data_IF_354630439653
#
_entry.id   IF_354630439653
#
_cell.length_a   1.000
_cell.length_b   1.000
_cell.length_c   1.000
_cell.angle_alpha   90.00
_cell.angle_beta   90.00
_cell.angle_gamma   90.00
#
_symmetry.space_group_name_H-M   'P 1'
#
loop_
_entity.id
_entity.type
_entity.pdbx_description
1 polymer ?
#
# COMPACT_ATOMS: atom_id res chain seq x y z
N UNK A 1 6.36 -63.25 76.54
CA UNK A 1 7.16 -62.55 76.43
C UNK A 1 7.68 -62.14 74.91
N UNK A 2 7.69 -61.60 73.91
CA UNK A 2 8.09 -61.24 72.88
C UNK A 2 8.20 -59.74 72.46
N UNK A 3 9.67 -59.73 72.08
CA UNK A 3 9.94 -58.06 72.31
C UNK A 3 9.23 -57.75 70.44
N UNK A 4 8.95 -56.36 70.76
CA UNK A 4 8.75 -55.96 68.97
C UNK A 4 9.71 -54.89 68.53
N UNK A 5 10.44 -55.43 67.59
CA UNK A 5 11.24 -54.19 66.82
C UNK A 5 10.83 -52.97 66.45
N UNK A 6 11.51 -51.46 66.55
CA UNK A 6 11.06 -50.55 66.18
C UNK A 6 11.28 -50.32 64.97
N UNK A 7 10.46 -49.82 63.86
CA UNK A 7 10.93 -49.38 62.09
C UNK A 7 11.08 -47.84 62.74
N UNK A 8 12.18 -47.35 62.16
CA UNK A 8 12.43 -46.21 62.28
C UNK A 8 12.16 -45.55 60.81
N UNK A 9 11.12 -44.85 60.48
CA UNK A 9 10.71 -44.32 59.31
C UNK A 9 11.56 -43.31 58.85
N UNK A 10 12.35 -43.01 57.69
CA UNK A 10 13.45 -42.39 56.93
C UNK A 10 12.42 -41.34 56.14
N UNK A 11 11.94 -40.18 56.84
CA UNK A 11 11.10 -39.24 55.65
C UNK A 11 12.49 -38.53 54.99
N UNK A 12 11.75 -39.01 53.45
CA UNK A 12 13.09 -38.43 52.45
C UNK A 12 11.74 -37.27 52.33
N UNK A 13 12.55 -36.46 52.29
CA UNK A 13 12.14 -35.23 51.76
C UNK A 13 12.36 -34.51 50.52
N UNK A 14 11.56 -34.87 49.20
CA UNK A 14 11.87 -34.36 47.91
C UNK A 14 11.78 -33.25 47.54
N UNK A 15 12.95 -32.43 47.62
CA UNK A 15 13.26 -30.94 46.85
C UNK A 15 12.83 -30.90 45.71
N UNK A 16 11.37 -30.68 45.14
CA UNK A 16 11.07 -30.18 43.98
C UNK A 16 11.67 -28.81 43.57
N UNK A 17 12.91 -28.72 42.55
CA UNK A 17 13.26 -27.85 42.18
C UNK A 17 12.38 -27.04 41.16
N UNK A 18 11.77 -26.08 41.45
CA UNK A 18 10.67 -25.51 40.31
C UNK A 18 11.73 -24.83 39.14
N UNK A 19 12.03 -25.69 37.82
CA UNK A 19 12.93 -24.45 37.10
C UNK A 19 11.73 -23.53 36.44
N UNK A 20 11.54 -22.42 37.00
CA UNK A 20 10.73 -21.26 36.32
C UNK A 20 11.45 -21.02 34.87
N UNK A 21 10.90 -21.53 33.79
CA UNK A 21 11.85 -21.18 32.43
C UNK A 21 10.54 -19.66 32.17
N UNK A 22 11.71 -18.69 32.46
CA UNK A 22 10.99 -17.50 32.04
C UNK A 22 11.32 -17.17 30.45
N UNK A 23 10.60 -17.38 29.55
CA UNK A 23 9.79 -16.84 28.33
C UNK A 23 10.20 -15.82 27.46
N UNK A 24 11.64 -14.98 27.91
CA UNK A 24 11.74 -14.13 27.30
C UNK A 24 11.23 -13.18 25.92
N UNK A 25 10.17 -12.48 26.28
CA UNK A 25 8.97 -11.77 25.06
C UNK A 25 10.24 -11.31 24.46
N UNK A 26 10.86 -11.31 23.29
CA UNK A 26 11.65 -10.89 22.04
C UNK A 26 10.32 -9.97 21.50
N UNK A 27 9.96 -9.18 21.98
CA UNK A 27 8.93 -8.24 21.31
C UNK A 27 9.88 -7.81 20.19
N UNK A 28 9.86 -8.15 19.16
CA UNK A 28 10.18 -7.46 17.72
C UNK A 28 9.78 -6.15 17.65
N UNK A 29 10.38 -5.19 18.09
CA UNK A 29 9.53 -3.83 17.27
C UNK A 29 9.49 -3.92 15.53
N UNK A 30 9.03 -3.47 15.54
CA UNK A 30 8.78 -3.60 13.81
C UNK A 30 9.51 -1.94 13.92
N UNK A 31 10.55 -1.97 12.78
CA UNK A 31 11.04 -0.22 12.71
C UNK A 31 9.71 0.89 12.15
N UNK A 32 9.69 1.56 13.32
CA UNK A 32 8.72 2.47 12.99
C UNK A 32 9.54 3.37 11.89
N UNK A 33 8.45 3.64 10.74
CA UNK A 33 8.63 3.99 9.54
C UNK A 33 8.98 5.48 9.90
N UNK A 34 9.43 6.27 9.36
CA UNK A 34 9.76 7.68 9.61
C UNK A 34 9.64 8.32 8.05
N UNK A 35 8.66 9.18 7.96
CA UNK A 35 8.88 10.14 6.98
C UNK A 35 9.29 11.73 6.68
N UNK A 36 9.54 12.26 6.30
CA UNK A 36 9.37 13.90 6.05
C UNK A 36 8.52 14.26 4.73
N UNK A 37 7.73 15.31 5.46
CA UNK A 37 6.56 15.77 4.44
C UNK A 37 7.44 17.39 3.72
N UNK A 38 7.53 17.31 2.43
CA UNK A 38 6.33 16.81 1.68
C UNK A 38 7.02 15.65 0.87
N UNK A 39 6.89 14.58 0.89
CA UNK A 39 6.57 13.33 0.19
C UNK A 39 7.07 13.54 -1.28
N UNK A 40 6.35 14.38 -1.73
CA UNK A 40 6.14 14.52 -3.27
C UNK A 40 5.77 15.95 -3.88
N UNK A 41 5.99 16.05 -4.82
CA UNK A 41 5.26 17.10 -5.60
C UNK A 41 4.08 17.19 -5.72
N UNK A 42 2.67 17.51 -6.40
CA UNK A 42 2.11 16.98 -6.61
C UNK A 42 0.22 17.10 -5.88
N UNK A 43 -1.14 17.42 -7.06
CA UNK A 43 -2.10 17.71 -6.29
C UNK A 43 -2.93 16.47 -6.42
N UNK A 44 -4.21 16.18 -5.75
CA UNK A 44 -5.15 14.79 -5.95
C UNK A 44 -4.45 13.81 -5.38
N UNK A 45 -3.55 13.52 -4.32
CA UNK A 45 -3.04 12.60 -3.81
C UNK A 45 -4.25 10.76 -3.84
N UNK A 46 -4.18 9.96 -4.82
CA UNK A 46 -4.57 8.61 -4.49
C UNK A 46 -3.66 7.64 -4.10
N UNK A 47 -4.24 6.35 -3.42
CA UNK A 47 -2.63 5.32 -2.87
C UNK A 47 -4.21 4.42 -3.00
N UNK A 48 -3.48 2.96 -3.81
CA UNK A 48 -4.21 1.90 -3.77
C UNK A 48 -3.22 0.96 -3.14
N UNK A 49 -3.77 0.13 -2.27
CA UNK A 49 -2.98 -0.92 -1.97
C UNK A 49 -3.48 -2.58 -2.73
N UNK A 50 -2.54 -3.26 -3.58
CA UNK A 50 -2.45 -4.62 -4.08
C UNK A 50 -1.50 -5.00 -3.88
N UNK A 51 -1.63 -6.54 -2.85
CA UNK A 51 -0.59 -7.52 -3.23
C UNK A 51 0.49 -7.37 -2.50
N UNK A 52 0.31 -6.47 -1.34
CA UNK A 52 1.56 -5.80 -0.38
C UNK A 52 2.30 -4.89 -0.74
N UNK A 53 1.82 -4.10 -1.97
CA UNK A 53 2.30 -3.17 -2.63
C UNK A 53 1.27 -2.23 -2.40
N UNK A 54 1.94 -0.46 -2.49
CA UNK A 54 1.00 0.32 -3.20
C UNK A 54 1.14 1.26 -4.22
N UNK A 55 0.14 1.56 -4.66
CA UNK A 55 0.16 2.17 -6.43
C UNK A 55 -0.07 3.61 -6.07
N UNK A 56 0.44 4.38 -6.50
CA UNK A 56 -0.14 6.21 -6.41
C UNK A 56 0.03 6.52 -8.07
N UNK A 57 -1.48 7.11 -8.75
CA UNK A 57 -1.50 7.81 -9.81
C UNK A 57 -1.52 9.39 -9.95
N UNK A 58 -0.93 10.08 -10.30
CA UNK A 58 -1.20 11.61 -10.55
C UNK A 58 -0.68 12.12 -12.19
N UNK A 59 -0.78 13.40 -12.18
CA UNK A 59 -0.98 13.92 -13.52
C UNK A 59 0.79 13.75 -13.67
N UNK A 60 1.09 13.69 -14.82
CA UNK A 60 2.92 13.68 -15.44
C UNK A 60 2.88 14.27 -16.26
N UNK A 61 2.98 15.52 -16.53
CA UNK A 61 2.99 16.71 -17.85
C UNK A 61 1.80 16.43 -18.49
N UNK A 62 1.61 16.01 -19.28
CA UNK A 62 -0.05 16.38 -20.04
C UNK A 62 -0.87 14.72 -19.71
N UNK A 63 0.03 13.72 -19.56
CA UNK A 63 -0.64 12.60 -19.25
C UNK A 63 -0.80 12.37 -17.92
N UNK A 64 -1.08 10.88 -17.55
CA UNK A 64 -1.08 9.50 -16.32
C UNK A 64 0.47 8.94 -15.91
N UNK A 65 0.70 9.22 -14.97
CA UNK A 65 1.57 8.52 -14.86
C UNK A 65 1.21 7.52 -13.33
N UNK A 66 1.73 6.57 -12.88
CA UNK A 66 1.88 5.30 -11.96
C UNK A 66 2.99 5.19 -11.37
N UNK A 67 3.54 5.09 -10.07
CA UNK A 67 4.57 4.67 -8.84
C UNK A 67 3.97 3.70 -7.99
N UNK A 68 4.83 2.90 -7.58
CA UNK A 68 4.68 2.10 -6.85
C UNK A 68 5.50 2.43 -5.48
N UNK A 69 5.07 1.56 -4.46
CA UNK A 69 5.91 1.84 -2.97
C UNK A 69 5.66 0.79 -2.29
N UNK A 70 6.60 -0.03 -1.37
CA UNK A 70 6.33 -0.59 -0.06
C UNK A 70 6.19 -0.01 1.03
N UNK A 71 6.06 0.89 1.09
CA UNK A 71 6.12 1.43 2.33
C UNK A 71 5.42 2.72 2.55
N UNK A 72 4.76 2.98 1.40
CA UNK A 72 4.15 4.66 1.27
C UNK A 72 5.08 5.72 1.72
N UNK A 73 6.54 5.79 1.76
CA UNK A 73 7.31 6.72 1.91
C UNK A 73 8.26 7.27 0.82
N UNK A 74 8.47 6.14 0.07
CA UNK A 74 9.59 6.31 -1.01
C UNK A 74 8.61 5.22 -2.09
N UNK A 75 8.98 6.66 -3.46
CA UNK A 75 7.97 6.04 -4.31
C UNK A 75 8.97 5.19 -5.51
N UNK A 76 8.81 4.17 -6.23
CA UNK A 76 10.18 4.02 -7.06
C UNK A 76 8.78 3.45 -8.38
N UNK A 77 9.89 3.14 -9.83
CA UNK A 77 9.37 2.87 -11.25
C UNK A 77 8.50 3.34 -11.07
N UNK A 78 8.86 4.99 -11.45
CA UNK A 78 7.48 5.82 -11.96
C UNK A 78 7.47 5.41 -13.44
N UNK A 79 6.25 5.60 -13.75
CA UNK A 79 6.32 5.47 -15.07
C UNK A 79 4.92 6.07 -15.72
N UNK A 80 5.09 6.54 -16.89
CA UNK A 80 3.97 7.58 -17.59
C UNK A 80 2.85 6.04 -18.23
N UNK A 81 1.85 5.97 -17.83
CA UNK A 81 1.15 4.93 -18.12
C UNK A 81 0.32 5.40 -19.14
N UNK A 82 -0.36 6.48 -19.61
CA UNK A 82 -1.63 7.28 -20.67
C UNK A 82 -0.78 8.85 -21.06
N UNK A 83 -1.09 8.82 -22.20
CA UNK A 83 -0.94 10.13 -22.91
C UNK A 83 -2.50 10.62 -23.41
N UNK A 84 -2.91 11.95 -23.25
CA UNK A 84 -3.98 12.21 -24.46
C UNK A 84 -3.49 12.45 -25.64
N UNK A 85 -4.49 12.36 -27.01
CA UNK A 85 -4.32 12.66 -28.18
C UNK A 85 -3.96 14.67 -27.85
N UNK A 86 -3.29 15.12 -28.94
CA UNK A 86 -2.56 16.26 -28.85
C UNK A 86 -3.29 17.43 -28.83
N UNK A 87 -5.13 17.08 -29.71
CA UNK A 87 -5.69 18.19 -29.45
C UNK A 87 -7.12 17.26 -31.02
N UNK A 88 -8.50 17.64 -30.28
CA UNK A 88 -9.48 17.48 -30.68
C UNK A 88 -10.07 16.44 -30.23
N UNK A 89 -9.60 15.46 -29.19
CA UNK A 89 -10.27 15.09 -28.59
C UNK A 89 -10.98 15.15 -27.37
N UNK A 90 -12.18 14.59 -26.63
CA UNK A 90 -12.68 15.28 -25.76
C UNK A 90 -11.81 15.67 -24.50
N UNK A 91 -10.67 14.74 -24.34
CA UNK A 91 -9.88 14.38 -23.48
C UNK A 91 -8.19 14.91 -23.68
N UNK A 92 -8.24 15.79 -24.27
CA UNK A 92 -6.75 16.48 -24.70
C UNK A 92 -6.40 17.17 -23.63
N UNK A 93 -7.35 17.62 -22.78
CA UNK A 93 -6.95 18.70 -21.71
C UNK A 93 -7.19 18.61 -20.56
N UNK A 94 -6.76 19.39 -19.73
CA UNK A 94 -7.57 19.43 -18.32
C UNK A 94 -7.31 18.47 -17.67
N UNK A 95 -6.25 17.07 -18.21
CA UNK A 95 -5.91 16.01 -17.11
C UNK A 95 -5.90 15.83 -15.35
N UNK A 96 -6.84 15.57 -14.44
CA UNK A 96 -6.99 16.12 -13.32
C UNK A 96 -7.46 14.69 -12.40
N UNK A 97 -6.98 15.23 -11.03
CA UNK A 97 -7.51 13.86 -10.14
C UNK A 97 -7.10 12.43 -10.73
N UNK A 98 -6.93 11.67 -11.21
CA UNK A 98 -6.46 10.31 -11.63
C UNK A 98 -6.62 9.37 -10.26
N UNK A 99 -7.66 8.51 -9.89
CA UNK A 99 -8.08 7.46 -9.27
C UNK A 99 -7.54 6.09 -9.72
N UNK A 100 -6.49 5.29 -9.00
CA UNK A 100 -6.07 4.35 -9.81
C UNK A 100 -7.47 3.24 -8.69
N UNK A 101 -7.48 2.24 -9.55
CA UNK A 101 -8.72 1.25 -8.81
C UNK A 101 -8.52 -0.30 -9.36
N UNK A 102 -8.53 -1.67 -8.75
CA UNK A 102 -8.62 -2.67 -8.98
C UNK A 102 -9.88 -3.23 -9.24
N UNK A 103 -10.43 -3.29 -10.12
CA UNK A 103 -12.05 -4.45 -10.19
C UNK A 103 -11.32 -5.71 -11.12
N UNK A 104 -12.38 -6.50 -10.74
CA UNK A 104 -12.45 -7.43 -11.34
C UNK A 104 -10.85 -8.40 -12.04
N UNK A 105 -10.04 -7.95 -11.60
CA UNK A 105 -8.76 -8.26 -12.50
C UNK A 105 -8.35 -7.78 -12.84
N UNK A 106 -8.55 -6.53 -13.39
CA UNK A 106 -8.38 -5.31 -14.05
C UNK A 106 -7.75 -3.93 -13.36
N UNK A 107 -7.33 -3.28 -14.23
CA UNK A 107 -6.74 -2.10 -13.71
C UNK A 107 -7.31 -0.94 -13.99
N UNK A 108 -8.33 0.19 -13.45
CA UNK A 108 -8.92 1.54 -14.04
C UNK A 108 -8.20 2.53 -13.34
N UNK A 109 -7.73 3.35 -14.34
CA UNK A 109 -8.12 4.99 -13.93
C UNK A 109 -8.90 5.32 -13.95
N UNK A 110 -9.89 6.43 -13.11
CA UNK A 110 -11.03 7.21 -13.47
C UNK A 110 -10.29 8.42 -13.54
N UNK A 111 -10.66 9.72 -14.56
CA UNK A 111 -9.58 10.98 -14.43
C UNK A 111 -10.68 12.21 -14.86
N UNK A 112 -10.63 13.09 -14.39
CA UNK A 112 -11.26 14.13 -15.24
C UNK A 112 -10.24 15.17 -16.39
N UNK A 113 -11.37 15.41 -17.48
CA UNK A 113 -10.56 15.77 -18.90
C UNK A 113 -11.07 16.91 -19.40
N UNK A 114 -11.05 17.80 -20.47
CA UNK A 114 -11.70 18.75 -20.98
C UNK A 114 -11.43 18.56 -22.61
N UNK A 115 -12.10 19.20 -23.56
CA UNK A 115 -11.68 19.20 -24.88
C UNK A 115 -10.91 20.08 -25.20
N UNK A 116 -10.77 21.09 -24.05
CA UNK A 116 -9.86 22.54 -24.20
C UNK A 116 -9.53 23.34 -23.51
N UNK A 117 -8.03 23.35 -23.70
CA UNK A 117 -7.18 24.05 -22.60
C UNK A 117 -7.62 25.40 -21.45
N UNK A 118 -7.32 25.39 -20.05
CA UNK A 118 -7.45 26.99 -19.39
C UNK A 118 -8.87 26.65 -18.68
N UNK A 119 -9.31 27.85 -18.56
CA UNK A 119 -9.74 28.52 -17.42
C UNK A 119 -11.19 29.58 -18.02
N UNK A 120 -12.61 29.81 -17.67
CA UNK A 120 -13.07 29.10 -16.63
C UNK A 120 -12.93 27.44 -17.41
N UNK A 121 -13.06 26.17 -16.10
CA UNK A 121 -12.89 25.04 -16.89
C UNK A 121 -14.54 24.81 -16.74
N UNK A 122 -14.30 24.51 -18.01
CA UNK A 122 -15.89 24.11 -19.16
C UNK A 122 -15.54 23.05 -19.34
N UNK A 123 -16.94 21.82 -19.76
CA UNK A 123 -16.63 20.88 -20.31
C UNK A 123 -16.11 19.45 -20.30
N UNK A 124 -15.50 20.10 -18.22
CA UNK A 124 -14.89 18.80 -17.92
C UNK A 124 -15.88 17.73 -17.86
N UNK A 125 -15.24 16.20 -17.87
CA UNK A 125 -16.16 14.93 -18.10
C UNK A 125 -14.87 14.02 -17.66
N UNK A 126 -15.69 12.70 -16.97
CA UNK A 126 -15.19 11.94 -16.40
C UNK A 126 -14.84 10.91 -17.55
N UNK A 127 -13.26 10.18 -17.76
CA UNK A 127 -13.42 9.47 -18.41
C UNK A 127 -12.58 8.32 -17.74
N UNK A 128 -12.55 6.81 -17.89
CA UNK A 128 -11.83 5.89 -17.64
C UNK A 128 -10.87 5.10 -18.38
N UNK A 129 -9.65 4.56 -17.78
CA UNK A 129 -8.75 3.88 -18.57
C UNK A 129 -8.51 2.31 -17.72
N UNK A 130 -8.00 1.39 -18.77
CA UNK A 130 -8.14 0.28 -18.40
C UNK A 130 -7.03 -0.26 -18.86
N UNK A 131 -6.02 -1.25 -17.95
CA UNK A 131 -5.28 -1.89 -18.00
C UNK A 131 -5.16 -3.27 -17.93
N UNK A 132 -4.10 -4.78 -17.92
CA UNK A 132 -4.34 -5.62 -17.23
C UNK A 132 -2.97 -5.63 -15.66
N UNK A 133 -2.12 -4.52 -16.04
CA UNK A 133 -1.31 -4.25 -14.59
C UNK A 133 -1.51 -3.11 -14.37
N UNK A 134 -0.88 -2.43 -13.06
CA UNK A 134 -0.80 -1.27 -12.63
C UNK A 134 -0.01 -0.40 -13.12
N UNK A 135 1.57 -1.04 -13.70
CA UNK A 135 2.54 0.22 -14.58
C UNK A 135 2.22 -0.29 -16.16
N UNK A 136 1.11 -0.63 -16.78
CA UNK A 136 1.32 -1.07 -17.93
C UNK A 136 0.72 -0.06 -18.71
N UNK A 137 0.12 -0.11 -20.26
CA UNK A 137 0.07 0.79 -21.15
C UNK A 137 -1.74 0.60 -20.96
N UNK A 138 -2.23 2.04 -20.50
CA UNK A 138 -3.55 2.19 -20.39
C UNK A 138 -4.43 2.12 -21.53
N UNK A 139 -5.54 2.00 -21.89
CA UNK A 139 -6.23 2.57 -22.84
C UNK A 139 -7.99 3.12 -22.62
N UNK A 140 -8.39 3.93 -23.70
CA UNK A 140 -9.56 4.40 -22.84
C UNK A 140 -10.76 3.82 -23.21
N UNK A 141 -11.30 3.83 -22.68
CA UNK A 141 -12.74 2.64 -22.32
C UNK A 141 -14.14 3.55 -22.64
#
# INVERSE_FOLDING_TARGET
>A
MKRMPFHTTALLRRFAAGFFLVAGMLSCSAPQATFTNPLRDGADPWITKYDGRYYTCFKSGRGIAVTESDDMTRFERERVVWQPADSGAWNSFNIWAPELHRLRGKWYIYYAAAPVPGSPFTGQRTGVLECDTPLGDYRDR
#
